data_IF_002488568589
#
_entry.id   IF_002488568589
#
_cell.length_a   1.000
_cell.length_b   1.000
_cell.length_c   1.000
_cell.angle_alpha   90.00
_cell.angle_beta   90.00
_cell.angle_gamma   90.00
#
_symmetry.space_group_name_H-M   'P 1'
#
loop_
_entity.id
_entity.type
_entity.pdbx_description
1 polymer ?
#
# COMPACT_ATOMS: atom_id res chain seq x y z
N UNK A 1 12.51 10.75 -21.17
CA UNK A 1 11.17 9.23 -20.96
C UNK A 1 10.13 9.76 -19.85
N UNK A 2 8.94 9.70 -20.62
CA UNK A 2 7.83 10.06 -20.55
C UNK A 2 7.49 9.80 -18.85
N UNK A 3 7.29 10.50 -18.10
CA UNK A 3 7.18 9.90 -16.49
C UNK A 3 5.51 9.49 -16.63
N UNK A 4 5.21 8.08 -16.61
CA UNK A 4 3.39 7.73 -16.56
C UNK A 4 2.85 8.90 -15.53
N UNK A 5 1.86 9.77 -15.62
CA UNK A 5 1.40 10.47 -14.46
C UNK A 5 0.81 9.83 -13.53
N UNK A 6 1.08 10.12 -12.51
CA UNK A 6 0.72 9.45 -11.01
C UNK A 6 -1.02 10.62 -10.51
N UNK A 7 -1.31 9.61 -10.09
CA UNK A 7 -3.24 9.76 -9.78
C UNK A 7 -3.24 9.47 -8.25
N UNK A 8 -3.04 10.59 -7.24
CA UNK A 8 -3.98 9.99 -6.03
C UNK A 8 -5.38 9.78 -6.19
N UNK A 9 -6.15 9.22 -5.28
CA UNK A 9 -6.96 8.10 -4.88
C UNK A 9 -7.03 8.43 -3.47
N UNK A 10 -8.02 9.56 -3.12
CA UNK A 10 -8.27 9.66 -1.68
C UNK A 10 -9.08 8.73 -0.72
N UNK A 11 -8.75 8.16 0.54
CA UNK A 11 -8.80 7.39 1.10
C UNK A 11 -9.19 7.49 2.39
N UNK A 12 -10.17 7.03 2.61
CA UNK A 12 -10.91 7.29 4.25
C UNK A 12 -10.19 7.19 5.05
N UNK A 13 -9.77 8.37 6.21
CA UNK A 13 -8.99 8.46 7.65
C UNK A 13 -9.87 7.69 8.60
N UNK A 14 -9.71 6.78 8.73
CA UNK A 14 -10.35 5.93 9.91
C UNK A 14 -9.27 5.15 10.70
N UNK A 15 -8.33 5.05 10.58
CA UNK A 15 -7.07 4.21 11.20
C UNK A 15 -6.84 2.87 10.39
N UNK A 16 -7.79 3.13 9.05
CA UNK A 16 -7.46 1.81 8.45
C UNK A 16 -6.55 2.54 7.12
N UNK A 17 -6.40 3.76 6.90
CA UNK A 17 -5.76 4.33 5.92
C UNK A 17 -4.78 3.97 5.04
N UNK A 18 -3.78 3.18 5.81
CA UNK A 18 -2.63 2.22 5.28
C UNK A 18 -3.25 0.96 4.62
N UNK A 19 -3.89 0.55 5.05
CA UNK A 19 -4.16 -1.14 4.69
C UNK A 19 -5.68 -0.61 3.61
N UNK A 20 -6.20 -0.15 3.84
CA UNK A 20 -7.06 0.66 2.61
C UNK A 20 -6.81 0.78 1.27
N UNK A 21 -5.53 1.62 1.71
CA UNK A 21 -4.81 2.20 0.45
C UNK A 21 -3.83 1.34 -0.35
N UNK A 22 -3.21 0.15 0.26
CA UNK A 22 -2.73 -1.23 0.05
C UNK A 22 -3.48 -1.75 -1.08
N UNK A 23 -4.89 -2.35 -0.26
CA UNK A 23 -6.13 -3.25 -0.53
C UNK A 23 -5.96 -2.58 -2.04
N UNK A 24 -6.51 -1.21 -2.42
CA UNK A 24 -7.06 -0.64 -3.19
C UNK A 24 -5.91 -0.55 -4.47
N UNK A 25 -4.76 -0.47 -4.12
CA UNK A 25 -3.76 -1.06 -5.24
C UNK A 25 -3.71 -2.34 -5.23
N UNK A 26 -3.73 -3.39 -4.84
CA UNK A 26 -3.87 -4.95 -4.56
C UNK A 26 -5.14 -5.42 -5.56
N UNK A 27 -6.28 -4.81 -5.27
CA UNK A 27 -7.05 -5.22 -6.51
C UNK A 27 -6.55 -4.61 -7.81
N UNK A 28 -6.14 -3.47 -7.78
CA UNK A 28 -5.77 -2.92 -9.33
C UNK A 28 -4.93 -3.75 -9.99
N UNK A 29 -4.00 -4.18 -9.38
CA UNK A 29 -2.53 -4.79 -9.61
C UNK A 29 -3.52 -6.39 -10.23
N UNK A 30 -4.20 -7.21 -9.46
CA UNK A 30 -5.20 -7.77 -10.31
C UNK A 30 -6.06 -7.97 -11.08
N UNK A 31 -5.79 -7.00 -11.96
CA UNK A 31 -7.19 -6.67 -12.71
C UNK A 31 -8.47 -6.53 -12.51
N UNK A 32 -8.85 -6.11 -11.26
CA UNK A 32 -10.06 -5.99 -10.70
C UNK A 32 -10.41 -4.48 -10.33
N UNK A 33 -11.71 -4.36 -10.52
CA UNK A 33 -12.24 -3.03 -10.32
C UNK A 33 -11.94 -2.36 -9.81
N UNK A 34 -12.01 -1.11 -9.41
CA UNK A 34 -11.38 -0.13 -8.01
C UNK A 34 -12.58 -0.88 -7.01
N UNK A 35 -12.02 -1.24 -5.41
CA UNK A 35 -12.81 -1.41 -4.57
C UNK A 35 -13.43 -0.10 -4.26
N UNK A 36 -14.90 -0.36 -3.53
CA UNK A 36 -15.80 0.57 -3.31
C UNK A 36 -15.28 1.34 -1.95
N UNK A 37 -15.84 2.26 -0.78
CA UNK A 37 -15.30 2.56 0.34
C UNK A 37 -15.63 1.10 1.30
N UNK A 38 -16.79 0.96 1.41
CA UNK A 38 -16.79 -0.40 1.93
C UNK A 38 -16.05 -1.89 2.01
N UNK A 39 -15.98 -1.77 1.03
CA UNK A 39 -14.91 -3.53 0.44
C UNK A 39 -13.57 -2.65 0.72
N UNK A 40 -13.31 -1.49 0.68
CA UNK A 40 -11.92 -0.82 1.27
C UNK A 40 -12.13 -1.42 2.59
N UNK A 41 -12.58 -1.36 3.65
CA UNK A 41 -13.05 -1.35 5.10
C UNK A 41 -12.65 -2.89 5.09
N UNK A 42 -13.19 -3.77 4.45
CA UNK A 42 -13.10 -5.24 4.47
C UNK A 42 -12.06 -5.71 4.39
N UNK A 43 -12.04 -5.30 3.05
CA UNK A 43 -10.21 -6.01 2.67
C UNK A 43 -8.96 -5.31 3.64
N UNK A 44 -9.28 -4.15 4.11
CA UNK A 44 -8.00 -3.50 4.93
C UNK A 44 -8.26 -4.26 6.42
N UNK A 45 -9.83 -4.90 6.92
CA UNK A 45 -9.40 -5.77 8.42
C UNK A 45 -8.61 -6.93 7.88
N UNK A 46 -9.10 -7.71 6.64
CA UNK A 46 -8.67 -8.33 6.40
C UNK A 46 -7.08 -8.69 5.79
N UNK A 47 -6.73 -7.59 5.24
CA UNK A 47 -5.44 -7.55 5.22
C UNK A 47 -4.58 -7.36 6.52
N UNK A 48 -5.11 -6.37 7.32
CA UNK A 48 -4.37 -6.53 8.68
C UNK A 48 -4.36 -7.53 9.27
N UNK A 49 -5.52 -8.59 9.33
CA UNK A 49 -5.26 -9.73 10.19
C UNK A 49 -4.20 -10.77 9.46
N UNK A 50 -4.03 -10.63 8.39
CA UNK A 50 -2.97 -11.42 7.78
C UNK A 50 -1.45 -11.03 8.05
N UNK A 51 -1.67 -9.47 8.01
CA UNK A 51 0.05 -8.72 8.54
C UNK A 51 0.02 -9.39 9.94
N UNK A 52 -0.49 -9.11 10.56
CA UNK A 52 -1.04 -9.89 12.12
C UNK A 52 -0.07 -11.16 11.98
N UNK A 53 -0.45 -12.00 11.48
CA UNK A 53 0.03 -13.80 11.60
C UNK A 53 1.16 -13.77 10.56
N UNK A 54 1.54 -13.01 9.60
CA UNK A 54 2.62 -12.77 9.02
C UNK A 54 3.95 -11.89 10.09
N UNK A 55 3.34 -11.50 10.74
CA UNK A 55 4.95 -11.01 11.98
C UNK A 55 5.02 -12.22 13.01
N UNK A 56 3.82 -12.83 12.97
CA UNK A 56 4.32 -13.75 14.43
C UNK A 56 5.19 -14.62 13.98
N UNK A 57 4.79 -15.41 12.33
CA UNK A 57 5.53 -16.38 11.27
C UNK A 57 6.62 -16.06 11.51
N UNK A 58 7.14 -14.58 11.10
CA UNK A 58 8.53 -13.92 10.90
C UNK A 58 8.80 -13.41 12.06
N UNK A 59 8.57 -13.74 13.21
CA UNK A 59 8.72 -13.25 14.32
C UNK A 59 10.75 -12.96 14.83
N UNK A 60 11.67 -13.76 14.56
CA UNK A 60 12.87 -13.66 14.62
C UNK A 60 13.58 -12.89 13.10
N UNK A 61 12.74 -12.36 12.35
CA UNK A 61 13.63 -11.26 11.59
C UNK A 61 12.54 -10.13 11.89
N UNK A 62 12.07 -9.64 12.64
CA UNK A 62 11.29 -8.35 12.79
C UNK A 62 11.66 -8.12 14.07
N UNK A 63 11.22 -8.94 15.19
CA UNK A 63 11.01 -8.34 17.03
C UNK A 63 11.86 -7.29 16.91
N UNK A 64 13.15 -7.26 16.56
CA UNK A 64 14.04 -6.60 17.07
C UNK A 64 13.70 -4.95 16.27
N UNK A 65 12.81 -4.82 15.48
CA UNK A 65 12.52 -3.62 15.20
C UNK A 65 11.63 -2.59 15.55
N UNK A 66 10.44 -3.85 16.21
CA UNK A 66 8.71 -3.27 16.96
C UNK A 66 9.44 -2.10 17.79
N UNK A 67 8.56 -1.39 18.07
CA UNK A 67 8.14 -0.53 19.08
C UNK A 67 7.75 -1.31 20.25
N UNK A 68 8.06 -1.56 21.64
CA UNK A 68 7.77 -2.18 22.50
C UNK A 68 7.80 -3.83 22.33
N UNK A 69 7.06 -4.38 23.40
CA UNK A 69 6.59 -5.94 23.34
C UNK A 69 5.90 -6.55 22.21
N UNK A 70 6.56 -7.39 21.51
CA UNK A 70 5.65 -8.20 20.00
C UNK A 70 4.61 -8.77 20.25
N UNK A 71 4.31 -8.99 21.47
CA UNK A 71 3.18 -9.94 21.48
C UNK A 71 2.28 -8.90 21.54
N UNK A 72 1.88 -7.38 22.85
CA UNK A 72 1.74 -6.72 22.92
C UNK A 72 1.03 -5.75 21.28
N UNK A 73 2.15 -5.75 20.55
CA UNK A 73 2.42 -4.63 18.78
C UNK A 73 1.25 -6.05 18.41
N UNK A 74 1.79 -6.93 17.91
CA UNK A 74 1.01 -7.80 17.09
C UNK A 74 -0.88 -7.78 17.92
N UNK A 75 -0.95 -7.71 19.13
CA UNK A 75 -2.09 -7.98 19.88
C UNK A 75 -3.07 -6.46 19.21
N UNK A 76 -2.11 -5.31 19.51
CA UNK A 76 -2.81 -3.99 18.68
C UNK A 76 -2.96 -4.02 17.98
N UNK A 77 -1.96 -4.38 16.43
CA UNK A 77 -2.36 -3.99 15.15
C UNK A 77 -2.88 -4.98 14.54
N UNK A 78 -3.83 -6.37 15.48
CA UNK A 78 -4.72 -6.47 14.96
C UNK A 78 -5.99 -5.64 15.19
N UNK A 79 -6.04 -4.68 16.04
CA UNK A 79 -7.33 -3.84 16.16
C UNK A 79 -7.71 -2.73 14.82
N UNK A 80 -9.02 -3.17 14.73
CA UNK A 80 -9.48 -2.44 13.45
C UNK A 80 -8.97 -0.68 13.23
N UNK A 81 -8.52 0.06 14.54
CA UNK A 81 -7.93 1.70 14.01
C UNK A 81 -6.68 2.00 14.82
N UNK A 82 -5.81 0.56 14.71
CA UNK A 82 -4.41 0.84 14.75
C UNK A 82 -3.50 0.67 13.77
N UNK A 83 -2.95 2.38 13.67
CA UNK A 83 -2.19 2.93 12.95
C UNK A 83 -1.11 1.70 12.32
N UNK A 84 -0.96 1.36 11.04
CA UNK A 84 -0.10 1.14 10.47
C UNK A 84 1.32 2.38 10.57
N UNK A 85 2.43 1.79 9.78
CA UNK A 85 3.50 2.03 9.18
C UNK A 85 4.83 1.37 8.86
N UNK A 86 6.24 1.71 8.25
CA UNK A 86 6.75 0.76 7.78
C UNK A 86 6.87 -0.80 8.19
N UNK A 87 6.89 -1.03 9.25
CA UNK A 87 6.67 -2.87 10.08
C UNK A 87 5.47 -3.60 8.89
N UNK A 88 4.36 -2.50 9.00
CA UNK A 88 2.90 -3.20 8.39
C UNK A 88 3.78 -3.07 7.01
N UNK A 89 4.19 -2.35 5.84
CA UNK A 89 4.26 -1.99 4.48
C UNK A 89 5.01 -3.20 4.03
N UNK A 90 6.28 -3.28 4.94
CA UNK A 90 6.68 -4.66 4.67
C UNK A 90 6.27 -5.75 4.68
N UNK A 91 5.38 -6.35 5.57
CA UNK A 91 4.65 -7.79 5.81
C UNK A 91 3.37 -7.45 4.80
N UNK A 92 2.71 -6.26 4.69
CA UNK A 92 1.79 -6.27 3.17
C UNK A 92 2.44 -7.26 2.06
N UNK A 93 3.90 -6.40 1.86
CA UNK A 93 4.47 -6.99 0.68
C UNK A 93 4.79 -8.51 1.07
N UNK A 94 5.19 -9.08 1.87
CA UNK A 94 5.36 -10.52 1.81
C UNK A 94 3.95 -11.41 1.69
N UNK A 95 2.69 -10.60 2.66
CA UNK A 95 0.82 -11.30 2.63
C UNK A 95 0.42 -11.19 1.09
N UNK A 96 0.95 -10.20 0.42
CA UNK A 96 0.52 -10.03 -1.01
C UNK A 96 1.29 -10.67 -2.11
N UNK A 97 2.12 -10.65 -1.80
CA UNK A 97 3.55 -10.95 -3.06
C UNK A 97 3.66 -9.59 -3.60
N UNK A 98 3.76 -9.07 -3.61
CA UNK A 98 3.72 -7.88 -4.51
C UNK A 98 4.53 -6.55 -4.00
N UNK A 99 5.64 -6.28 -4.60
CA UNK A 99 6.46 -4.94 -4.54
C UNK A 99 5.38 -3.68 -4.29
N UNK A 100 6.15 -2.85 -2.93
CA UNK A 100 5.19 -1.54 -2.51
C UNK A 100 6.18 -0.67 -2.58
N UNK A 101 5.70 0.47 -3.30
CA UNK A 101 6.60 1.43 -3.13
C UNK A 101 5.67 3.00 -2.47
N UNK A 102 6.71 3.26 -1.56
CA UNK A 102 5.78 4.81 -0.91
C UNK A 102 6.08 5.84 -1.10
N UNK A 103 5.37 6.58 -1.61
CA UNK A 103 5.66 8.25 -2.61
C UNK A 103 5.10 9.32 -0.96
N UNK A 104 6.34 10.48 -1.60
CA UNK A 104 5.17 11.41 -0.74
C UNK A 104 5.73 12.87 -1.50
N UNK A 105 5.06 13.93 -1.14
CA UNK A 105 5.04 15.19 -2.25
C UNK A 105 6.26 15.65 -1.04
N UNK A 106 7.59 16.42 -1.52
CA UNK A 106 8.51 17.07 -0.90
C UNK A 106 8.05 18.67 -1.19
N UNK A 107 8.39 19.35 -0.40
CA UNK A 107 7.68 21.45 -0.80
C UNK A 107 8.26 21.61 -1.60
N UNK A 108 9.45 21.47 -1.93
CA UNK A 108 10.50 21.72 -3.36
C UNK A 108 10.18 20.86 -4.38
N UNK A 109 8.83 20.05 -4.94
CA UNK A 109 8.34 19.67 -5.90
C UNK A 109 7.33 19.31 -6.40
N UNK A 110 6.28 19.93 -8.14
CA UNK A 110 5.26 19.07 -8.13
C UNK A 110 4.96 17.44 -8.11
N UNK A 111 5.83 16.74 -8.16
CA UNK A 111 5.77 15.63 -8.50
C UNK A 111 6.55 14.83 -6.92
N UNK A 112 5.55 13.54 -6.87
CA UNK A 112 5.76 13.08 -5.23
C UNK A 112 7.11 12.10 -5.64
N UNK A 113 7.81 12.05 -4.63
CA UNK A 113 9.52 11.32 -4.53
C UNK A 113 8.88 10.23 -3.51
N UNK A 114 9.69 8.71 -4.36
CA UNK A 114 9.43 7.94 -3.68
C UNK A 114 10.77 7.92 -2.08
N UNK A 115 9.88 7.53 -1.16
CA UNK A 115 10.70 7.50 0.29
C UNK A 115 11.13 6.04 0.67
N UNK A 116 10.28 5.10 0.40
CA UNK A 116 10.88 3.71 0.59
C UNK A 116 9.96 2.38 -0.08
N UNK A 117 11.01 1.75 -0.46
CA UNK A 117 10.06 0.43 -1.36
C UNK A 117 10.48 -0.63 -0.51
N UNK A 118 9.01 -1.79 -0.85
CA UNK A 118 9.45 -2.82 0.13
C UNK A 118 9.14 -4.41 -1.12
N UNK A 119 9.82 -5.49 -0.81
CA UNK A 119 8.98 -6.44 -1.52
C UNK A 119 9.63 -6.44 -2.27
N UNK A 120 10.65 -6.11 -3.05
CA UNK A 120 11.87 -6.28 -4.25
C UNK A 120 11.34 -7.73 -4.74
N UNK A 121 11.62 -8.55 -4.35
CA UNK A 121 12.06 -10.16 -4.39
C UNK A 121 10.74 -10.44 -4.92
N UNK A 122 9.46 -10.07 -5.15
CA UNK A 122 8.61 -10.17 -5.60
C UNK A 122 8.27 -9.75 -7.02
N UNK A 123 9.43 -8.80 -7.17
CA UNK A 123 9.79 -8.24 -8.57
C UNK A 123 9.66 -6.61 -8.81
N UNK A 124 10.26 -6.04 -9.63
CA UNK A 124 9.81 -4.50 -9.81
C UNK A 124 8.74 -4.27 -10.31
N UNK A 125 7.88 -4.23 -11.30
CA UNK A 125 7.26 -4.14 -12.32
C UNK A 125 5.99 -3.97 -11.65
N UNK A 126 5.01 -2.87 -11.84
CA UNK A 126 3.94 -2.46 -11.20
C UNK A 126 3.56 -2.76 -10.09
N UNK A 127 4.37 -2.28 -8.88
CA UNK A 127 4.09 -1.96 -7.27
C UNK A 127 2.24 -1.67 -7.19
N UNK A 128 2.36 -2.12 -5.78
CA UNK A 128 1.13 -1.15 -5.34
C UNK A 128 1.76 -0.14 -4.76
N UNK A 129 1.32 0.94 -5.05
CA UNK A 129 2.06 2.56 -4.78
C UNK A 129 1.07 3.23 -3.65
N UNK A 130 1.21 3.97 -2.72
CA UNK A 130 0.84 4.37 -1.62
C UNK A 130 1.30 5.98 -1.68
N UNK A 131 0.55 6.89 -1.15
CA UNK A 131 0.66 8.15 -1.40
C UNK A 131 0.75 8.41 0.57
N UNK A 132 2.11 8.44 1.14
CA UNK A 132 2.30 9.20 2.26
C UNK A 132 1.96 10.65 2.51
N UNK A 133 0.96 11.40 3.48
CA UNK A 133 1.09 12.93 3.54
C UNK A 133 2.18 13.42 4.76
N UNK A 134 2.81 12.80 5.04
CA UNK A 134 3.70 13.47 6.22
C UNK A 134 3.21 13.65 7.89
N UNK A 135 1.88 13.07 7.94
CA UNK A 135 1.19 13.51 9.02
C UNK A 135 0.21 12.07 9.65
N UNK A 136 0.90 10.76 8.86
CA UNK A 136 -0.03 9.73 9.54
C UNK A 136 -0.88 9.11 8.52
N UNK A 137 -1.11 9.75 7.52
CA UNK A 137 -2.63 9.32 6.12
C UNK A 137 -1.54 9.06 4.89
N UNK A 138 -2.61 7.91 4.71
CA UNK A 138 -1.94 7.09 3.19
C UNK A 138 -3.06 7.27 2.18
N UNK A 139 -2.88 7.94 1.19
CA UNK A 139 -3.87 7.60 0.02
C UNK A 139 -3.15 6.11 -0.89
N UNK A 140 -4.20 6.06 -2.04
CA UNK A 140 -3.70 5.52 -2.87
C UNK A 140 -3.13 5.81 -4.33
N UNK A 141 -2.31 5.41 -5.35
CA UNK A 141 -1.29 5.75 -6.12
C UNK A 141 -1.70 5.12 -7.17
N UNK A 142 -2.46 5.29 -8.23
CA UNK A 142 -2.30 4.81 -9.34
C UNK A 142 -1.76 5.48 -11.09
N UNK A 143 -1.45 4.65 -11.93
CA UNK A 143 -0.56 5.42 -13.13
C UNK A 143 -2.24 6.19 -13.62
N UNK A 144 -2.04 7.16 -14.27
CA UNK A 144 -2.81 7.93 -14.90
C UNK A 144 -3.62 6.73 -16.21
N UNK A 145 -4.55 6.51 -16.74
CA UNK A 145 -5.01 6.01 -17.75
C UNK A 145 -4.90 6.77 -19.08
N UNK A 146 -3.25 6.26 -19.62
CA UNK A 146 -3.17 7.59 -20.71
C UNK A 146 -4.07 6.48 -21.76
N UNK A 147 -4.58 6.97 -22.38
CA UNK A 147 -5.64 6.60 -23.43
C UNK A 147 -4.68 6.31 -24.36
N UNK A 148 -3.81 5.12 -24.81
CA UNK A 148 -3.43 5.17 -26.30
C UNK A 148 -4.49 5.15 -27.08
N UNK A 149 -4.24 6.01 -28.32
CA UNK A 149 -5.61 6.02 -29.67
C UNK A 149 -5.11 4.31 -29.94
N UNK A 150 -6.44 3.46 -29.71
CA UNK A 150 -6.94 2.56 -30.60
C UNK A 150 -6.09 2.83 -32.36
N UNK A 151 -5.24 2.63 -32.69
CA UNK A 151 -4.72 2.25 -34.15
C UNK A 151 -5.86 1.33 -34.76
N UNK A 152 -7.08 2.35 -35.93
CA UNK A 152 -7.97 1.62 -36.35
C UNK A 152 -6.47 0.92 -37.48
N UNK A 153 -6.64 -0.29 -37.37
CA UNK A 153 -6.22 -0.92 -38.66
C UNK A 153 -7.41 -1.03 -39.88
N UNK A 154 -6.64 0.44 -40.69
CA UNK A 154 -6.88 0.53 -41.88
C UNK A 154 -7.22 -0.69 -42.73
N UNK A 155 -8.67 -0.76 -43.32
CA UNK A 155 -8.99 -1.80 -44.40
C UNK A 155 -7.77 -2.31 -45.65
#
# INVERSE_FOLDING_TARGET
MSGRELRSIRITGDGRCLFRSVAYGACLRRGKQSPSDSAQKELADELRAKVADEFVKRREDTEWFLEGDFESYVKKMRKPHAWGGEPELLMCSHVLRMPITVYMYTSSSDSPRIIAEYGQEYGKDNPVRVLYDGYGHYDALQPSLVRTPSRLRGV
#
